data_IF_280478970726
#
_entry.id   IF_280478970726
#
_cell.length_a   1.000
_cell.length_b   1.000
_cell.length_c   1.000
_cell.angle_alpha   90.00
_cell.angle_beta   90.00
_cell.angle_gamma   90.00
#
_symmetry.space_group_name_H-M   'P 1'
#
loop_
_entity.id
_entity.type
_entity.pdbx_description
1 polymer ?
#
# COMPACT_ATOMS: atom_id res chain seq x y z
N UNK A 1 -7.25 29.90 -26.23
CA UNK A 1 -7.48 29.28 -25.56
C UNK A 1 -6.59 27.58 -26.33
N UNK A 2 -5.57 27.73 -25.02
CA UNK A 2 -4.53 26.60 -25.50
C UNK A 2 -5.11 25.61 -24.93
N UNK A 3 -5.26 24.12 -26.05
CA UNK A 3 -5.51 23.28 -26.33
C UNK A 3 -5.03 22.45 -25.15
N UNK A 4 -5.42 22.45 -24.16
CA UNK A 4 -5.33 21.57 -22.78
C UNK A 4 -6.05 20.66 -22.44
N UNK A 5 -6.61 19.61 -22.45
CA UNK A 5 -7.82 18.93 -21.70
C UNK A 5 -8.05 18.85 -20.19
N UNK A 6 -7.17 20.50 -19.53
CA UNK A 6 -7.01 20.71 -18.08
C UNK A 6 -7.86 22.43 -18.11
N UNK A 7 -8.24 22.06 -16.83
CA UNK A 7 -9.09 23.49 -16.51
C UNK A 7 -7.76 24.45 -15.75
N UNK A 8 -7.19 24.41 -15.74
CA UNK A 8 -5.71 25.07 -15.02
C UNK A 8 -4.41 24.47 -15.74
N UNK A 9 -3.28 25.36 -16.26
CA UNK A 9 -2.20 25.25 -16.25
C UNK A 9 -1.46 24.24 -15.61
N UNK A 10 -0.15 23.64 -15.66
CA UNK A 10 0.49 23.12 -15.30
C UNK A 10 1.14 24.04 -13.92
N UNK A 11 1.26 23.76 -12.92
CA UNK A 11 1.84 24.47 -12.07
C UNK A 11 2.44 23.81 -11.90
N UNK A 12 3.60 24.49 -10.13
CA UNK A 12 5.19 23.58 -10.01
C UNK A 12 4.92 22.42 -10.23
N UNK A 13 6.19 21.31 -10.35
CA UNK A 13 6.66 19.64 -10.64
C UNK A 13 6.32 19.50 -9.10
N UNK A 14 5.28 18.12 -9.11
CA UNK A 14 5.37 17.40 -8.25
C UNK A 14 6.58 17.09 -7.66
N UNK A 15 7.30 16.78 -5.80
CA UNK A 15 7.91 16.75 -5.07
C UNK A 15 9.41 17.43 -6.01
N UNK A 16 9.00 19.30 -6.08
CA UNK A 16 10.28 19.78 -6.27
C UNK A 16 11.80 19.71 -6.01
N UNK A 17 11.61 19.49 -4.66
CA UNK A 17 12.81 18.40 -4.21
C UNK A 17 14.10 17.62 -4.94
N UNK A 18 12.70 16.72 -5.44
CA UNK A 18 13.76 15.43 -5.75
C UNK A 18 13.40 15.40 -7.66
N UNK A 19 12.72 16.45 -7.83
CA UNK A 19 11.98 16.17 -9.27
C UNK A 19 13.28 15.96 -10.49
N UNK A 20 13.29 15.28 -11.05
CA UNK A 20 14.20 14.71 -12.49
C UNK A 20 16.17 14.69 -11.42
N UNK A 21 15.86 14.21 -10.35
CA UNK A 21 17.43 13.86 -9.38
C UNK A 21 17.91 13.14 -9.99
N UNK A 22 17.50 11.84 -10.31
CA UNK A 22 18.11 10.51 -10.68
C UNK A 22 18.05 10.82 -12.77
N UNK A 23 19.75 10.86 -12.99
CA UNK A 23 20.16 10.99 -14.39
C UNK A 23 19.98 9.76 -14.91
N UNK A 24 18.67 9.64 -16.26
CA UNK A 24 18.85 8.32 -16.61
C UNK A 24 19.82 8.67 -18.10
N UNK A 25 20.59 7.94 -17.97
CA UNK A 25 21.65 7.93 -19.92
C UNK A 25 20.75 7.35 -20.69
N UNK A 26 20.94 8.26 -21.26
CA UNK A 26 19.94 7.89 -23.22
C UNK A 26 21.19 7.31 -23.82
N UNK A 27 22.24 7.46 -23.89
CA UNK A 27 23.56 6.15 -24.26
C UNK A 27 23.69 5.44 -23.29
N UNK A 28 23.97 3.90 -23.74
CA UNK A 28 24.31 2.79 -22.76
C UNK A 28 23.01 1.76 -23.25
N UNK A 29 23.76 0.45 -22.73
CA UNK A 29 22.93 -0.91 -23.23
C UNK A 29 21.84 -0.53 -22.02
N UNK A 30 20.50 -1.21 -22.84
CA UNK A 30 19.35 -1.43 -22.19
C UNK A 30 19.46 -1.81 -20.49
N UNK A 31 20.02 -2.31 -20.23
CA UNK A 31 19.90 -2.81 -18.77
C UNK A 31 20.95 -1.85 -17.50
N UNK A 32 21.39 -0.97 -18.11
CA UNK A 32 21.97 0.20 -17.18
C UNK A 32 20.78 1.08 -17.43
N UNK A 33 19.80 1.48 -18.24
CA UNK A 33 18.60 2.33 -18.48
C UNK A 33 17.69 1.12 -17.53
N UNK A 34 17.32 0.67 -17.44
CA UNK A 34 16.36 -0.03 -16.51
C UNK A 34 16.99 -0.08 -15.33
N UNK A 35 18.22 -0.61 -14.97
CA UNK A 35 18.53 -0.32 -13.43
C UNK A 35 18.60 1.37 -13.07
N UNK A 36 18.71 2.55 -14.10
CA UNK A 36 18.05 3.22 -13.62
C UNK A 36 16.82 3.94 -13.25
N UNK A 37 16.00 2.88 -13.86
CA UNK A 37 14.57 3.11 -13.50
C UNK A 37 14.08 2.18 -12.38
N UNK A 38 15.26 1.40 -11.62
CA UNK A 38 14.52 0.45 -10.71
C UNK A 38 14.25 1.30 -9.40
N UNK A 39 13.74 1.14 -8.48
CA UNK A 39 13.22 2.05 -7.02
C UNK A 39 11.97 2.13 -6.97
N UNK A 40 11.55 3.34 -7.76
CA UNK A 40 10.13 3.92 -7.85
C UNK A 40 8.84 2.71 -7.19
N UNK A 41 9.10 1.31 -7.72
CA UNK A 41 8.49 0.16 -8.09
C UNK A 41 8.08 -0.21 -6.36
N UNK A 42 9.72 -0.14 -6.11
CA UNK A 42 10.04 -0.67 -4.67
C UNK A 42 9.02 -0.03 -3.95
N UNK A 43 9.25 1.26 -3.53
CA UNK A 43 8.48 2.28 -2.78
C UNK A 43 7.31 2.26 -2.76
N UNK A 44 6.88 1.90 -4.29
CA UNK A 44 5.28 1.80 -4.14
C UNK A 44 4.88 0.39 -3.36
N UNK A 45 5.66 -0.53 -3.49
CA UNK A 45 5.40 -2.02 -3.45
C UNK A 45 5.08 -2.42 -1.88
N UNK A 46 6.47 -1.66 -0.97
CA UNK A 46 6.18 -1.52 0.68
C UNK A 46 4.67 -1.21 0.97
N UNK A 47 4.19 -0.27 0.31
CA UNK A 47 2.65 0.02 0.98
C UNK A 47 1.94 -1.25 1.16
N UNK A 48 1.82 -2.11 0.03
CA UNK A 48 1.12 -3.57 -0.15
C UNK A 48 1.59 -4.63 0.84
N UNK A 49 2.55 -4.46 2.06
CA UNK A 49 2.92 -5.03 2.70
C UNK A 49 2.86 -4.30 4.32
N UNK A 50 2.20 -3.46 4.24
CA UNK A 50 1.64 -2.81 5.60
C UNK A 50 0.93 -4.03 6.37
N UNK A 51 1.02 -3.57 7.71
CA UNK A 51 0.18 -4.66 8.99
C UNK A 51 -0.80 -4.50 8.55
N UNK A 52 -1.89 -3.96 7.79
CA UNK A 52 -2.89 -4.17 7.55
C UNK A 52 -3.86 -5.05 6.93
N UNK A 53 -2.40 -5.01 5.30
CA UNK A 53 -2.71 -6.00 4.75
C UNK A 53 -2.29 -7.98 5.33
N UNK A 54 -1.50 -7.86 6.49
CA UNK A 54 -1.03 -9.27 7.13
C UNK A 54 -2.29 -9.90 8.23
N UNK A 55 -3.22 -8.65 9.05
CA UNK A 55 -4.28 -9.29 9.65
C UNK A 55 -5.26 -9.44 8.60
N UNK A 56 -5.80 -9.16 7.37
CA UNK A 56 -6.42 -9.92 6.32
C UNK A 56 -6.06 -11.30 5.76
N UNK A 57 -4.77 -11.50 5.27
CA UNK A 57 -3.82 -12.57 5.00
C UNK A 57 -3.76 -13.69 5.96
N UNK A 58 -3.64 -13.09 7.50
CA UNK A 58 -3.59 -14.31 8.42
C UNK A 58 -4.69 -14.63 8.90
N UNK A 59 -5.96 -13.65 8.95
CA UNK A 59 -7.41 -14.09 9.18
C UNK A 59 -7.91 -15.15 7.80
N UNK A 60 -7.30 -14.31 6.28
CA UNK A 60 -7.68 -15.99 5.64
C UNK A 60 -7.08 -16.96 5.29
N UNK A 61 -6.07 -17.34 6.07
CA UNK A 61 -4.99 -18.25 6.18
C UNK A 61 -5.90 -18.99 7.22
N UNK A 62 -5.94 -18.53 8.04
CA UNK A 62 -6.11 -19.23 9.15
C UNK A 62 -7.50 -19.91 9.12
N UNK A 63 -8.49 -19.44 8.81
CA UNK A 63 -9.72 -19.56 8.53
C UNK A 63 -10.04 -20.97 7.48
N UNK A 64 -10.09 -20.24 6.12
CA UNK A 64 -9.95 -20.95 4.58
C UNK A 64 -8.65 -21.66 4.47
N UNK A 65 -7.76 -21.76 5.09
CA UNK A 65 -6.75 -22.57 4.49
C UNK A 65 -5.88 -21.73 3.30
N UNK A 66 -5.78 -22.12 1.76
CA UNK A 66 -5.11 -22.09 0.59
C UNK A 66 -6.01 -21.48 0.13
N UNK A 67 -7.36 -21.62 0.14
CA UNK A 67 -8.68 -20.65 -0.57
C UNK A 67 -8.04 -19.76 -0.89
N UNK A 68 -7.60 -18.55 -0.42
CA UNK A 68 -8.05 -17.37 -0.25
C UNK A 68 -6.59 -16.65 -1.35
N UNK A 69 -5.56 -17.57 -1.80
CA UNK A 69 -4.42 -16.99 -2.40
C UNK A 69 -4.78 -16.60 -3.62
N UNK A 70 -5.82 -17.63 -4.41
CA UNK A 70 -6.32 -16.63 -5.66
C UNK A 70 -6.50 -15.37 -5.50
N UNK A 71 -7.35 -15.03 -4.32
CA UNK A 71 -8.06 -13.17 -3.89
C UNK A 71 -6.42 -12.60 -4.16
N UNK A 72 -5.78 -13.21 -3.32
CA UNK A 72 -4.45 -12.03 -3.25
C UNK A 72 -3.78 -11.73 -4.44
N UNK A 73 -3.42 -12.92 -5.44
CA UNK A 73 -3.50 -12.73 -7.02
C UNK A 73 -4.25 -11.89 -7.90
N UNK A 74 -5.51 -11.97 -7.88
CA UNK A 74 -6.07 -11.37 -8.75
C UNK A 74 -6.11 -9.91 -7.92
N UNK A 75 -6.03 -9.70 -6.88
CA UNK A 75 -5.87 -8.34 -6.15
C UNK A 75 -4.66 -7.22 -6.44
N UNK A 76 -3.42 -8.51 -6.53
CA UNK A 76 -2.13 -8.40 -6.85
C UNK A 76 -2.16 -7.60 -8.67
N UNK A 77 -3.08 -8.29 -9.52
CA UNK A 77 -3.27 -8.04 -11.00
C UNK A 77 -4.04 -6.74 -10.79
N UNK A 78 -4.67 -6.57 -10.02
CA UNK A 78 -5.90 -5.39 -9.70
C UNK A 78 -4.75 -4.22 -9.23
N UNK A 79 -3.84 -4.11 -8.42
CA UNK A 79 -3.00 -3.00 -8.27
C UNK A 79 -1.66 -2.83 -9.31
N UNK A 80 -1.32 -4.17 -10.41
CA UNK A 80 -0.17 -3.77 -11.17
C UNK A 80 -1.48 -3.24 -12.57
N UNK A 81 -2.49 -3.37 -12.65
CA UNK A 81 -3.08 -2.49 -13.83
C UNK A 81 -3.11 -0.69 -13.34
N UNK A 82 -3.46 -0.82 -12.29
CA UNK A 82 -3.36 0.72 -11.72
C UNK A 82 -2.55 1.31 -11.19
N UNK A 83 -1.29 0.58 -10.85
CA UNK A 83 0.13 1.52 -10.52
C UNK A 83 0.65 1.61 -12.28
N UNK A 84 0.69 0.83 -13.28
CA UNK A 84 1.02 1.16 -14.44
C UNK A 84 0.22 2.16 -15.07
N UNK A 85 -1.27 2.38 -14.65
CA UNK A 85 -2.06 3.98 -15.07
C UNK A 85 -1.41 4.70 -14.24
N UNK A 86 -1.09 5.05 -13.02
CA UNK A 86 -0.13 6.31 -12.42
C UNK A 86 1.04 6.27 -12.85
N UNK A 87 1.61 5.35 -13.30
CA UNK A 87 3.23 6.01 -13.71
C UNK A 87 2.82 6.61 -15.20
N UNK A 88 2.03 5.76 -15.96
CA UNK A 88 1.62 6.55 -17.16
C UNK A 88 1.29 8.04 -17.04
N UNK A 89 0.26 8.43 -15.97
CA UNK A 89 -0.47 10.05 -15.87
C UNK A 89 0.76 10.33 -15.72
N UNK A 90 1.33 10.04 -14.57
CA UNK A 90 2.67 10.95 -13.91
C UNK A 90 3.85 11.10 -15.53
N UNK A 91 4.28 10.37 -15.83
CA UNK A 91 5.34 10.25 -17.13
C UNK A 91 4.26 11.15 -18.57
N UNK A 92 3.31 11.20 -18.74
CA UNK A 92 2.74 11.48 -20.14
C UNK A 92 2.99 12.80 -19.27
N UNK A 93 1.76 13.38 -18.92
CA UNK A 93 1.09 14.67 -18.23
C UNK A 93 2.30 15.44 -17.58
N UNK A 94 3.13 14.87 -16.84
CA UNK A 94 4.21 15.55 -16.08
C UNK A 94 3.31 16.12 -14.82
N UNK A 95 2.12 15.69 -14.58
CA UNK A 95 1.17 15.78 -12.84
C UNK A 95 1.24 14.57 -11.97
N UNK A 96 1.24 14.45 -11.25
CA UNK A 96 0.91 13.69 -10.32
C UNK A 96 -0.79 13.92 -10.39
N UNK A 97 -1.24 12.45 -9.75
CA UNK A 97 -2.95 12.15 -9.71
C UNK A 97 -3.81 13.45 -8.77
N UNK A 98 -2.76 14.07 -8.12
CA UNK A 98 -3.12 15.02 -7.20
C UNK A 98 -3.45 16.52 -7.80
N UNK A 99 -2.42 16.50 -8.65
CA UNK A 99 -2.21 17.77 -9.92
C UNK A 99 -3.20 17.51 -10.53
N UNK A 100 -3.62 16.50 -11.54
CA UNK A 100 -4.21 16.09 -12.19
C UNK A 100 -5.89 16.31 -11.72
N UNK A 101 -5.96 15.74 -10.58
CA UNK A 101 -7.58 16.26 -10.21
C UNK A 101 -7.84 17.92 -9.56
N UNK A 102 -6.66 18.31 -9.33
CA UNK A 102 -6.72 19.70 -8.81
C UNK A 102 -6.79 20.39 -10.73
N UNK A 103 -6.25 20.31 -11.16
CA UNK A 103 -6.27 20.65 -12.59
C UNK A 103 -7.77 20.71 -13.38
N UNK A 104 -8.31 19.27 -12.78
CA UNK A 104 -9.26 18.81 -13.72
C UNK A 104 -10.80 19.48 -13.26
N UNK A 105 -10.64 19.49 -11.78
CA UNK A 105 -12.30 20.06 -11.12
C UNK A 105 -12.03 21.19 -11.02
N UNK A 106 -13.25 21.95 -10.19
CA UNK A 106 -13.26 23.23 -9.87
C UNK A 106 -12.87 22.70 -8.34
N UNK A 107 -12.85 23.61 -7.49
CA UNK A 107 -12.18 23.88 -6.57
C UNK A 107 -13.53 23.65 -5.00
N UNK A 108 -14.42 23.24 -6.03
CA UNK A 108 -15.59 22.47 -4.69
C UNK A 108 -15.44 21.40 -4.75
N UNK A 109 -14.71 20.71 -5.85
CA UNK A 109 -14.83 18.57 -5.93
C UNK A 109 -13.16 18.39 -5.19
N UNK A 110 -12.35 19.43 -5.97
CA UNK A 110 -11.32 19.29 -5.52
C UNK A 110 -10.59 19.16 -3.82
N UNK A 111 -11.45 20.38 -2.76
CA UNK A 111 -11.47 20.71 -1.96
C UNK A 111 -11.68 19.40 -0.94
N UNK A 112 -13.05 18.34 -0.91
CA UNK A 112 -13.33 17.54 -0.87
C UNK A 112 -12.27 15.96 -0.96
N UNK A 113 -11.85 15.74 -1.78
CA UNK A 113 -10.87 14.95 -2.31
C UNK A 113 -9.58 15.07 -1.76
N UNK A 114 -9.09 16.29 -1.47
CA UNK A 114 -7.90 16.34 -0.37
C UNK A 114 -8.18 15.66 0.87
N UNK A 115 -9.57 16.67 1.16
CA UNK A 115 -9.68 16.29 3.01
C UNK A 115 -9.99 14.67 3.06
N UNK A 116 -10.18 14.06 1.95
CA UNK A 116 -10.26 12.66 1.96
C UNK A 116 -9.00 12.01 1.86
N UNK A 117 -8.32 12.22 1.15
CA UNK A 117 -7.17 11.88 0.71
C UNK A 117 -6.22 12.02 2.12
N UNK A 118 -6.16 12.97 2.73
CA UNK A 118 -5.84 13.14 3.94
C UNK A 118 -5.60 12.69 4.94
N UNK A 119 -7.08 11.97 5.47
CA UNK A 119 -8.28 11.72 6.52
C UNK A 119 -7.41 9.81 6.10
N UNK A 120 -7.34 9.12 4.56
CA UNK A 120 -6.35 8.08 4.47
C UNK A 120 -5.42 8.32 4.91
N UNK A 121 -4.20 8.84 4.37
CA UNK A 121 -3.23 9.07 4.98
C UNK A 121 -3.14 8.98 6.48
N UNK A 122 -3.91 9.74 7.48
CA UNK A 122 -3.68 9.34 8.51
C UNK A 122 -4.11 8.25 9.06
N UNK A 123 -5.12 7.32 8.29
CA UNK A 123 -5.58 6.23 8.73
C UNK A 123 -4.66 5.32 8.29
N UNK A 124 -3.71 5.29 7.30
CA UNK A 124 -2.51 4.15 7.17
C UNK A 124 -1.58 4.89 8.37
N UNK A 125 -0.77 5.72 8.26
CA UNK A 125 0.08 6.21 9.37
C UNK A 125 -0.91 5.89 11.04
N UNK A 126 -1.88 5.72 11.17
CA UNK A 126 -2.18 5.19 12.17
C UNK A 126 -2.17 3.32 12.23
N UNK A 127 -2.26 2.92 11.44
CA UNK A 127 -1.99 1.23 10.67
C UNK A 127 -0.59 1.09 11.46
N UNK A 128 0.26 2.14 10.88
CA UNK A 128 1.63 1.66 10.96
C UNK A 128 2.08 2.30 12.64
N UNK A 129 1.45 2.84 12.96
CA UNK A 129 2.12 3.32 14.61
C UNK A 129 1.50 2.37 15.09
N UNK A 130 0.50 1.22 15.39
CA UNK A 130 -0.20 0.43 15.68
C UNK A 130 0.71 -1.04 15.38
N UNK A 131 0.80 -1.06 13.99
CA UNK A 131 1.71 -2.30 13.78
C UNK A 131 2.83 -2.17 14.48
N UNK A 132 4.22 -0.51 14.58
CA UNK A 132 5.33 -0.85 14.86
C UNK A 132 5.09 -1.04 16.49
N UNK A 133 3.89 -0.21 17.10
CA UNK A 133 3.99 -0.88 18.73
C UNK A 133 3.92 -2.08 18.89
N UNK A 134 2.94 -2.70 18.40
CA UNK A 134 2.44 -4.22 18.52
C UNK A 134 4.22 -4.81 18.47
N UNK A 135 4.97 -4.79 16.89
CA UNK A 135 6.41 -5.47 16.88
C UNK A 135 7.21 -5.06 18.14
N UNK A 136 7.11 -3.65 18.60
CA UNK A 136 7.96 -3.76 19.94
C UNK A 136 8.13 -4.10 21.18
N UNK A 137 6.61 -4.27 21.12
CA UNK A 137 6.07 -5.46 22.47
C UNK A 137 6.15 -6.39 22.34
N UNK A 138 5.77 -7.25 20.89
CA UNK A 138 6.39 -8.56 20.67
C UNK A 138 8.14 -8.69 20.72
N UNK A 139 9.00 -7.97 20.49
CA UNK A 139 10.22 -8.26 20.42
C UNK A 139 11.01 -8.10 21.88
N UNK A 140 10.39 -7.03 22.33
CA UNK A 140 11.19 -6.14 23.55
C UNK A 140 10.77 -6.62 24.86
N UNK A 141 9.20 -6.78 24.92
CA UNK A 141 7.93 -6.54 26.01
C UNK A 141 7.32 -5.46 25.84
N UNK A 142 7.94 -4.28 25.50
CA UNK A 142 7.35 -2.69 25.73
C UNK A 142 5.91 -2.86 25.74
N UNK A 143 5.43 -2.16 26.85
CA UNK A 143 3.94 -2.07 26.87
C UNK A 143 3.42 -1.21 25.45
N UNK A 144 2.11 -1.44 25.25
CA UNK A 144 1.64 -0.39 23.74
C UNK A 144 1.64 0.71 23.90
N UNK A 145 1.50 1.84 25.39
CA UNK A 145 0.93 2.64 25.45
C UNK A 145 2.57 3.67 24.84
N UNK A 146 3.76 2.43 25.56
CA UNK A 146 4.82 3.47 25.42
C UNK A 146 5.63 2.95 24.10
N UNK A 147 5.11 2.11 23.55
CA UNK A 147 5.37 1.30 22.25
C UNK A 147 5.20 2.80 21.46
N UNK A 148 3.71 3.21 21.22
CA UNK A 148 3.31 4.01 20.60
C UNK A 148 3.95 5.31 20.58
N UNK A 149 4.42 5.99 21.45
CA UNK A 149 5.00 7.00 21.91
C UNK A 149 6.74 7.12 21.53
N UNK A 150 7.11 5.58 21.19
CA UNK A 150 8.66 5.26 20.70
C UNK A 150 8.43 5.43 19.31
N UNK A 151 7.47 5.32 18.72
CA UNK A 151 7.05 5.30 17.19
C UNK A 151 7.47 6.60 16.50
N UNK A 152 6.77 8.24 17.97
CA UNK A 152 7.33 9.24 17.22
C UNK A 152 8.67 9.53 16.62
N UNK A 153 9.95 8.93 17.23
CA UNK A 153 11.23 8.57 17.31
C UNK A 153 11.13 8.27 16.01
N UNK A 154 10.89 7.79 14.99
CA UNK A 154 10.75 7.46 13.37
C UNK A 154 10.89 9.02 12.77
N UNK A 155 10.22 9.91 13.20
CA UNK A 155 10.03 11.26 12.84
C UNK A 155 11.82 11.38 12.54
N UNK A 156 12.34 11.69 13.53
CA UNK A 156 14.14 12.01 13.50
C UNK A 156 14.98 11.22 12.11
N UNK A 157 14.67 9.59 12.57
CA UNK A 157 15.01 8.56 11.46
C UNK A 157 14.82 8.96 9.86
N UNK A 158 13.64 9.32 9.54
CA UNK A 158 13.27 10.22 8.14
C UNK A 158 14.20 11.22 8.01
N UNK A 159 14.00 11.81 8.79
CA UNK A 159 14.98 13.63 9.01
C UNK A 159 16.09 13.57 8.44
N UNK A 160 16.45 12.69 9.03
CA UNK A 160 17.98 12.20 8.97
C UNK A 160 18.19 11.89 7.62
N UNK A 161 17.78 10.63 6.99
CA UNK A 161 17.74 9.97 5.68
C UNK A 161 17.39 10.81 4.23
N UNK A 162 16.22 12.20 4.71
CA UNK A 162 16.03 13.03 3.47
C UNK A 162 17.03 13.95 3.73
N UNK A 163 18.07 14.26 4.49
CA UNK A 163 19.04 15.00 4.62
C UNK A 163 20.48 14.54 3.82
N UNK A 164 20.48 12.91 3.62
CA UNK A 164 21.08 12.19 2.55
C UNK A 164 20.45 12.17 1.24
N UNK A 165 19.57 12.69 1.07
CA UNK A 165 19.32 12.50 -0.45
C UNK A 165 18.32 11.07 -0.56
N UNK A 166 18.07 10.95 -1.82
CA UNK A 166 16.76 9.97 -1.85
C UNK A 166 16.99 8.84 -2.37
N UNK A 167 18.10 8.56 -3.07
CA UNK A 167 18.92 7.10 -3.20
C UNK A 167 18.95 6.61 -1.66
N UNK A 168 19.67 6.77 -0.49
CA UNK A 168 19.50 6.49 1.24
C UNK A 168 18.34 6.16 1.21
N UNK A 169 17.06 6.96 1.05
CA UNK A 169 15.67 6.46 1.29
C UNK A 169 15.46 5.37 0.45
N UNK A 170 15.64 4.83 -0.79
CA UNK A 170 15.45 3.99 -1.92
C UNK A 170 16.20 2.78 -1.12
N UNK A 171 17.53 3.08 -1.00
CA UNK A 171 18.44 1.70 0.05
C UNK A 171 17.66 1.54 1.01
N UNK A 172 17.43 2.09 1.36
CA UNK A 172 16.57 1.91 3.42
C UNK A 172 15.56 1.06 3.19
N UNK A 173 14.37 1.23 2.05
CA UNK A 173 13.25 0.63 1.37
C UNK A 173 13.68 -0.48 1.45
N UNK A 174 14.44 -0.68 0.51
CA UNK A 174 14.91 -2.22 -0.58
C UNK A 174 16.21 -3.10 0.82
N UNK A 175 16.65 -2.66 1.69
CA UNK A 175 17.27 -3.75 2.75
C UNK A 175 15.67 -3.92 3.72
N UNK A 176 14.81 -2.96 4.57
CA UNK A 176 13.82 -3.00 5.13
C UNK A 176 13.10 -4.72 4.75
N UNK A 177 12.47 -4.19 3.27
CA UNK A 177 12.23 -5.49 2.12
C UNK A 177 12.95 -6.68 2.22
N UNK A 178 14.12 -6.85 1.59
CA UNK A 178 15.08 -7.99 1.83
C UNK A 178 14.76 -8.50 3.42
N UNK A 179 14.94 -7.83 4.39
CA UNK A 179 14.60 -8.47 5.91
C UNK A 179 13.60 -9.02 6.09
N UNK A 180 12.29 -8.48 5.55
CA UNK A 180 10.96 -9.01 5.71
C UNK A 180 10.76 -10.40 4.75
N UNK A 181 11.67 -10.25 3.80
CA UNK A 181 11.47 -11.34 2.67
C UNK A 181 12.19 -12.64 3.12
N UNK A 182 13.49 -12.15 3.69
CA UNK A 182 14.03 -13.18 4.69
C UNK A 182 13.06 -14.09 5.78
N UNK A 183 12.38 -13.19 6.81
CA UNK A 183 12.00 -13.47 7.51
C UNK A 183 11.03 -14.49 7.51
N UNK A 184 9.99 -14.32 5.88
CA UNK A 184 9.47 -14.94 6.16
C UNK A 184 9.30 -16.22 5.02
N UNK A 185 10.58 -16.01 4.29
CA UNK A 185 11.52 -17.37 4.19
C UNK A 185 11.84 -18.01 4.90
N UNK A 186 12.18 -17.99 5.84
CA UNK A 186 12.79 -18.96 6.64
C UNK A 186 11.57 -19.73 7.79
N UNK A 187 10.49 -18.45 8.05
CA UNK A 187 9.41 -19.21 8.61
C UNK A 187 8.09 -20.21 7.43
N UNK A 188 8.50 -20.10 6.00
CA UNK A 188 8.11 -21.11 5.12
C UNK A 188 8.74 -22.22 5.29
N UNK A 189 9.95 -21.94 5.25
CA UNK A 189 10.73 -23.42 4.84
C UNK A 189 10.76 -24.06 6.51
N UNK A 190 10.50 -23.55 7.51
CA UNK A 190 10.10 -23.95 9.43
C UNK A 190 8.91 -24.80 9.09
N UNK A 191 7.91 -23.88 8.60
CA UNK A 191 6.39 -24.51 7.99
C UNK A 191 6.02 -25.63 7.46
N UNK A 192 6.90 -25.95 6.69
CA UNK A 192 7.01 -27.24 5.37
C UNK A 192 5.63 -27.36 4.96
N UNK A 193 5.15 -26.06 4.22
CA UNK A 193 3.72 -26.09 3.74
C UNK A 193 3.30 -27.37 2.58
N UNK A 194 2.02 -27.62 2.48
CA UNK A 194 2.12 -29.06 1.32
C UNK A 194 2.13 -28.06 0.11
N UNK A 195 2.72 -27.56 -0.73
CA UNK A 195 3.06 -26.86 -1.94
C UNK A 195 1.98 -27.59 -2.90
N UNK A 196 1.38 -28.69 -3.49
CA UNK A 196 0.68 -29.14 -4.00
C UNK A 196 -0.80 -28.34 -3.48
N UNK A 197 -1.27 -27.99 -2.40
CA UNK A 197 -2.27 -27.26 -1.89
C UNK A 197 -2.23 -26.24 -2.13
N UNK A 198 -0.95 -25.88 -2.06
CA UNK A 198 -0.69 -24.09 -2.14
C UNK A 198 -0.89 -23.97 -3.84
N UNK A 199 -0.32 -24.65 -4.39
CA UNK A 199 -0.60 -24.12 -5.74
C UNK A 199 -1.85 -24.25 -6.56
N UNK A 200 -2.80 -25.07 -5.65
CA UNK A 200 -4.05 -25.66 -6.00
C UNK A 200 -4.64 -24.50 -5.66
N UNK A 201 -4.43 -23.43 -4.38
CA UNK A 201 -4.74 -22.21 -3.80
C UNK A 201 -4.68 -21.36 -4.74
N UNK A 202 -4.04 -20.91 -5.79
CA UNK A 202 -3.77 -20.65 -7.06
C UNK A 202 -4.84 -20.45 -7.96
N UNK A 203 -5.80 -21.53 -8.07
CA UNK A 203 -6.60 -21.97 -8.74
C UNK A 203 -8.01 -21.29 -8.27
N UNK A 204 -8.88 -20.67 -9.41
CA UNK A 204 -9.88 -20.28 -8.64
C UNK A 204 -11.10 -21.32 -8.26
N UNK A 205 -11.95 -20.70 -6.83
CA UNK A 205 -12.71 -21.47 -6.30
C UNK A 205 -14.05 -20.95 -6.19
N UNK A 206 -15.60 -21.51 -6.87
CA UNK A 206 -16.70 -21.25 -6.41
C UNK A 206 -17.34 -20.96 -4.52
N UNK A 207 -16.40 -21.37 -3.93
CA UNK A 207 -16.45 -21.14 -2.82
C UNK A 207 -16.66 -19.83 -1.65
N UNK A 208 -16.06 -18.90 -2.83
CA UNK A 208 -16.17 -17.84 -2.42
C UNK A 208 -16.83 -16.82 -2.41
N UNK A 209 -17.68 -17.55 -3.34
CA UNK A 209 -18.86 -16.91 -3.76
C UNK A 209 -20.19 -16.78 -3.30
N UNK A 210 -20.09 -18.49 -2.52
CA UNK A 210 -21.27 -18.74 -1.76
C UNK A 210 -21.25 -19.06 -0.32
N UNK A 211 -19.92 -18.52 0.26
CA UNK A 211 -19.52 -18.42 1.13
C UNK A 211 -19.42 -17.03 1.84
N UNK A 212 -20.10 -16.15 2.84
CA UNK A 212 -20.41 -14.91 2.96
C UNK A 212 -19.19 -14.33 4.00
N UNK A 213 -18.18 -15.37 4.45
CA UNK A 213 -17.25 -15.24 5.48
C UNK A 213 -16.01 -14.81 4.34
N UNK A 214 -15.95 -16.05 3.70
CA UNK A 214 -14.95 -16.24 3.20
C UNK A 214 -15.08 -15.04 1.79
N UNK A 215 -16.44 -14.77 1.45
CA UNK A 215 -16.48 -13.64 0.37
C UNK A 215 -15.83 -12.31 1.33
N UNK A 216 -16.52 -11.98 2.52
CA UNK A 216 -15.58 -11.00 3.46
C UNK A 216 -14.62 -10.74 3.86
N UNK A 217 -13.74 -11.64 4.27
CA UNK A 217 -12.38 -11.88 4.08
C UNK A 217 -11.52 -11.78 2.43
N UNK A 218 -12.32 -12.29 1.93
CA UNK A 218 -11.91 -12.02 0.25
C UNK A 218 -11.70 -10.14 -0.20
N UNK A 219 -13.09 -9.56 0.22
CA UNK A 219 -13.06 -8.31 -0.16
C UNK A 219 -12.01 -7.51 0.97
N UNK A 220 -11.99 -7.59 2.11
CA UNK A 220 -10.89 -7.72 3.13
C UNK A 220 -9.72 -7.40 2.52
N UNK A 221 -9.21 -8.71 1.50
CA UNK A 221 -7.78 -8.78 0.79
C UNK A 221 -7.97 -8.11 -0.13
N UNK A 222 -8.76 -7.40 -1.01
CA UNK A 222 -8.91 -6.73 -2.23
C UNK A 222 -8.85 -5.20 -1.30
N UNK A 223 -9.79 -4.97 -0.84
CA UNK A 223 -9.90 -3.44 0.04
C UNK A 223 -8.20 -3.13 0.72
N UNK A 224 -7.32 -3.75 1.38
CA UNK A 224 -6.26 -3.78 1.92
C UNK A 224 -4.91 -3.37 0.84
N UNK A 225 -5.20 -4.71 -0.28
CA UNK A 225 -3.78 -4.41 -1.46
C UNK A 225 -4.00 -2.88 -1.91
N UNK A 226 -5.50 -2.63 -2.43
CA UNK A 226 -5.67 -1.14 -3.32
C UNK A 226 -5.14 0.45 -2.49
N UNK A 227 -4.04 0.41 -2.23
CA UNK A 227 -4.15 1.54 -1.23
C UNK A 227 -4.07 2.55 -2.05
N UNK A 228 -5.28 3.98 -1.77
CA UNK A 228 -5.42 5.12 -2.39
C UNK A 228 -4.06 6.48 -2.49
N UNK A 229 -3.44 6.20 -1.28
CA UNK A 229 -2.20 6.86 -0.97
C UNK A 229 -1.11 6.73 -2.11
N UNK A 230 -0.65 5.23 -2.29
CA UNK A 230 -0.19 4.99 -3.30
C UNK A 230 -0.34 4.75 -4.85
N UNK A 231 -1.52 5.33 -4.71
CA UNK A 231 -1.96 5.60 -6.03
C UNK A 231 -1.29 7.71 -6.55
N UNK A 232 -1.51 8.03 -5.98
CA UNK A 232 -0.76 9.47 -5.50
C UNK A 232 0.69 9.28 -5.27
N UNK A 233 1.37 8.65 -5.11
CA UNK A 233 2.31 8.36 -4.26
C UNK A 233 3.16 7.74 -5.82
N UNK A 234 2.88 6.44 -6.56
CA UNK A 234 3.23 6.44 -7.81
C UNK A 234 3.70 7.38 -8.50
N UNK A 235 2.63 8.08 -8.83
CA UNK A 235 2.09 9.37 -10.15
C UNK A 235 3.14 10.27 -9.55
N UNK A 236 3.77 10.68 -8.32
CA UNK A 236 4.86 11.57 -8.05
C UNK A 236 6.06 11.28 -8.34
N UNK A 237 6.56 9.63 -7.81
CA UNK A 237 7.85 9.64 -7.83
C UNK A 237 8.39 9.14 -9.25
N UNK A 238 7.57 8.49 -10.17
CA UNK A 238 8.07 8.17 -11.13
C UNK A 238 8.53 9.63 -12.28
N UNK A 239 8.25 11.11 -11.42
CA UNK A 239 8.62 12.01 -11.88
C UNK A 239 10.30 12.37 -11.29
N UNK A 240 10.62 11.96 -10.87
CA UNK A 240 12.26 11.60 -10.16
C UNK A 240 13.52 11.54 -11.01
N UNK A 241 12.76 10.55 -12.13
CA UNK A 241 13.75 10.11 -13.09
C UNK A 241 13.77 10.88 -14.40
N UNK A 242 14.89 11.59 -14.46
CA UNK A 242 15.16 12.56 -16.01
C UNK A 242 14.69 11.70 -17.04
N UNK A 243 14.07 11.15 -17.80
CA UNK A 243 14.01 10.33 -18.95
C UNK A 243 13.52 11.34 -19.95
N UNK A 244 13.84 12.61 -20.47
CA UNK A 244 13.95 13.34 -21.06
C UNK A 244 12.36 13.66 -21.86
N UNK A 245 12.38 14.69 -22.57
CA UNK A 245 10.80 15.32 -23.26
C UNK A 245 10.51 15.03 -24.46
N UNK A 246 10.35 13.60 -25.55
CA UNK A 246 10.11 13.24 -26.44
C UNK A 246 9.04 12.01 -26.33
N UNK A 247 8.45 11.89 -27.02
CA UNK A 247 7.24 11.08 -27.56
C UNK A 247 8.17 9.60 -26.79
N UNK A 248 8.91 9.76 -27.90
CA UNK A 248 9.80 7.98 -27.89
C UNK A 248 10.21 7.80 -26.39
N UNK A 249 10.86 8.84 -25.98
CA UNK A 249 11.26 8.68 -24.39
C UNK A 249 10.55 8.57 -23.21
N UNK A 250 9.36 9.22 -23.03
CA UNK A 250 8.64 9.33 -22.23
C UNK A 250 7.50 7.58 -22.66
N UNK A 251 7.86 7.40 -23.81
CA UNK A 251 7.17 5.95 -24.19
C UNK A 251 7.99 4.63 -23.49
N UNK A 252 9.00 4.83 -23.73
CA UNK A 252 10.21 4.35 -23.21
C UNK A 252 10.10 4.26 -21.96
N UNK A 253 10.31 4.99 -21.14
CA UNK A 253 9.89 5.52 -19.82
C UNK A 253 8.73 4.56 -18.93
N UNK A 254 7.31 4.62 -19.96
CA UNK A 254 6.70 4.25 -19.36
C UNK A 254 6.22 3.04 -19.05
N UNK A 255 7.66 1.88 -19.97
CA UNK A 255 7.41 0.76 -20.22
C UNK A 255 8.51 0.31 -19.23
N UNK A 256 9.40 0.95 -18.77
CA UNK A 256 10.50 0.66 -17.72
C UNK A 256 9.77 0.58 -16.35
N UNK A 257 9.09 1.47 -15.93
CA UNK A 257 7.77 2.18 -14.95
C UNK A 257 7.00 1.32 -14.55
N UNK A 258 6.21 0.43 -15.85
CA UNK A 258 5.44 -0.01 -15.69
C UNK A 258 6.17 -1.68 -15.45
N UNK A 259 7.10 -2.05 -15.97
CA UNK A 259 8.09 -3.01 -15.60
C UNK A 259 8.85 -3.03 -14.23
N UNK A 260 9.36 -2.00 -13.78
CA UNK A 260 9.61 -1.56 -12.45
C UNK A 260 8.93 -2.38 -11.00
N UNK A 261 7.68 -1.19 -11.15
CA UNK A 261 6.03 -1.72 -10.69
C UNK A 261 5.52 -3.12 -10.79
N UNK A 262 5.62 -3.84 -11.61
CA UNK A 262 5.27 -5.03 -12.04
C UNK A 262 5.95 -6.22 -10.84
N UNK A 263 7.11 -6.08 -11.51
CA UNK A 263 8.24 -6.93 -10.67
C UNK A 263 8.38 -6.67 -8.97
N UNK A 264 7.92 -5.48 -8.75
CA UNK A 264 8.18 -4.99 -7.28
C UNK A 264 6.66 -5.29 -6.76
N UNK A 265 5.55 -5.12 -7.28
CA UNK A 265 4.24 -5.47 -7.06
C UNK A 265 4.28 -7.49 -6.78
N UNK A 266 5.11 -8.24 -7.62
CA UNK A 266 4.79 -9.19 -7.76
C UNK A 266 5.83 -10.21 -6.69
N UNK A 267 7.01 -9.51 -6.17
CA UNK A 267 7.51 -9.84 -5.00
C UNK A 267 6.73 -9.09 -3.63
N UNK A 268 5.78 -8.19 -4.00
CA UNK A 268 4.81 -7.80 -2.82
C UNK A 268 4.04 -9.07 -2.85
N UNK A 269 3.13 -9.78 -3.81
CA UNK A 269 2.20 -10.85 -3.81
C UNK A 269 3.50 -12.11 -3.39
N UNK A 270 4.47 -11.97 -3.24
CA UNK A 270 4.95 -13.00 -3.05
C UNK A 270 4.96 -13.14 -1.59
N UNK A 271 5.32 -12.02 -0.62
CA UNK A 271 4.65 -11.91 1.09
C UNK A 271 3.77 -12.51 1.40
N UNK A 272 2.60 -11.43 0.49
CA UNK A 272 1.54 -11.58 0.93
C UNK A 272 1.40 -13.17 0.79
N UNK A 273 1.29 -13.63 -0.06
CA UNK A 273 0.98 -14.92 -0.16
C UNK A 273 1.78 -15.54 0.84
N UNK A 274 2.76 -15.33 1.08
CA UNK A 274 3.69 -15.99 2.45
C UNK A 274 3.40 -15.82 3.79
N UNK A 275 2.84 -15.18 3.76
CA UNK A 275 1.82 -14.52 5.14
C UNK A 275 0.66 -16.04 4.99
N UNK A 276 -0.01 -15.78 4.08
CA UNK A 276 -1.56 -16.25 4.18
C UNK A 276 -1.17 -17.78 4.25
N UNK A 277 0.01 -17.96 3.59
CA UNK A 277 0.51 -19.90 3.20
C UNK A 277 1.23 -20.04 4.89
N UNK A 278 1.92 -19.04 5.60
CA UNK A 278 2.40 -19.42 7.03
C UNK A 278 0.91 -19.87 7.57
N UNK A 279 0.20 -19.06 7.69
CA UNK A 279 -1.16 -19.03 8.56
C UNK A 279 -1.87 -20.01 7.85
N UNK A 280 -2.11 -20.33 7.19
CA UNK A 280 -2.72 -22.06 6.61
C UNK A 280 -1.85 -23.30 7.10
N UNK A 281 -0.53 -23.07 7.07
CA UNK A 281 0.59 -24.29 6.96
C UNK A 281 0.18 -24.79 9.15
N UNK A 282 0.35 -23.12 9.84
CA UNK A 282 1.05 -23.29 11.27
C UNK A 282 -1.01 -23.07 11.53
N UNK A 283 -1.69 -22.42 11.50
CA UNK A 283 -2.82 -22.66 12.43
C UNK A 283 -4.26 -23.16 11.90
N UNK A 284 -4.44 -22.72 10.47
CA UNK A 284 -5.43 -23.96 9.94
C UNK A 284 -5.25 -25.36 10.05
N UNK A 285 -4.22 -26.16 9.85
CA UNK A 285 -3.72 -27.27 10.03
C UNK A 285 -3.88 -27.91 11.16
N UNK A 286 -4.15 -26.87 12.03
CA UNK A 286 -3.85 -27.48 13.41
C UNK A 286 -5.01 -27.09 14.27
N UNK A 287 -6.30 -26.41 13.80
CA UNK A 287 -7.33 -26.43 13.76
C UNK A 287 -7.69 -25.20 14.82
N UNK A 288 -6.60 -23.65 14.80
CA UNK A 288 -6.76 -22.90 15.41
C UNK A 288 -7.23 -21.83 13.81
N UNK A 289 -8.62 -21.69 14.04
CA UNK A 289 -9.22 -21.14 12.69
C UNK A 289 -9.83 -19.69 13.25
N UNK A 290 -9.36 -19.51 14.30
CA UNK A 290 -9.59 -17.55 14.90
C UNK A 290 -8.52 -16.81 15.25
N UNK A 291 -7.65 -16.76 14.44
CA UNK A 291 -6.58 -16.41 15.27
C UNK A 291 -5.93 -14.97 13.84
N UNK A 292 -6.70 -14.09 14.21
CA UNK A 292 -7.00 -12.51 13.39
C UNK A 292 -6.04 -11.10 13.83
N UNK A 293 -5.26 -11.91 15.20
CA UNK A 293 -5.01 -10.71 16.13
C UNK A 293 -3.52 -11.11 15.54
N UNK A 294 -2.52 -10.26 14.99
CA UNK A 294 -1.04 -10.33 15.00
C UNK A 294 -0.25 -10.46 16.53
N UNK A 295 -0.69 -9.98 17.75
CA UNK A 295 -0.50 -10.85 19.01
C UNK A 295 -0.39 -12.45 19.51
N UNK A 296 -1.64 -13.04 19.30
CA UNK A 296 -1.92 -14.17 18.55
C UNK A 296 -1.25 -14.92 17.51
N UNK A 297 -1.12 -14.53 16.52
CA UNK A 297 -0.09 -15.02 15.16
C UNK A 297 1.05 -15.42 16.21
N UNK A 298 1.79 -14.63 17.15
CA UNK A 298 3.18 -14.60 17.19
C UNK A 298 3.27 -15.49 18.62
N UNK A 299 2.09 -15.61 19.41
CA UNK A 299 2.23 -16.56 20.65
C UNK A 299 2.38 -17.71 20.30
N UNK A 300 1.50 -18.10 19.17
CA UNK A 300 1.15 -19.34 18.41
C UNK A 300 2.35 -19.81 17.65
N UNK A 301 2.90 -18.81 17.08
CA UNK A 301 4.01 -19.35 15.92
C UNK A 301 5.08 -20.46 16.45
N UNK A 302 5.28 -19.95 18.27
CA UNK A 302 6.50 -20.74 18.74
C UNK A 302 5.93 -22.08 19.27
N UNK A 303 4.55 -22.89 19.79
CA UNK A 303 4.79 -23.45 19.56
C UNK A 303 4.46 -24.98 18.39
N UNK A 304 3.46 -24.13 17.49
CA UNK A 304 3.21 -24.44 16.23
C UNK A 304 4.18 -25.03 15.31
N UNK A 305 5.64 -24.23 15.15
CA UNK A 305 6.66 -24.34 14.21
C UNK A 305 7.89 -24.79 15.22
N UNK A 306 7.51 -24.94 16.22
CA UNK A 306 8.63 -25.94 17.11
C UNK A 306 10.14 -24.98 17.80
N UNK A 307 10.03 -23.83 17.37
CA UNK A 307 11.23 -22.97 17.21
C UNK A 307 11.27 -21.79 18.03
N UNK A 308 11.58 -20.84 19.04
CA UNK A 308 11.94 -20.23 19.63
C UNK A 308 12.32 -18.63 18.86
N UNK A 309 12.91 -19.57 17.56
CA UNK A 309 13.18 -18.16 16.64
C UNK A 309 12.23 -17.51 15.37
N UNK A 310 10.85 -18.05 15.50
CA UNK A 310 9.94 -17.79 14.59
C UNK A 310 8.72 -16.39 15.12
N UNK A 311 8.71 -16.90 16.26
CA UNK A 311 8.05 -15.57 16.89
C UNK A 311 9.11 -14.05 16.56
N UNK A 312 10.29 -14.06 17.09
CA UNK A 312 11.21 -13.23 16.86
C UNK A 312 11.53 -12.94 15.23
N UNK A 313 11.54 -13.65 14.42
CA UNK A 313 11.39 -13.14 12.66
C UNK A 313 10.29 -12.38 12.86
N UNK A 314 9.05 -12.97 13.06
CA UNK A 314 7.68 -12.03 12.83
C UNK A 314 7.39 -10.93 13.32
N UNK A 315 7.61 -10.59 14.61
CA UNK A 315 8.06 -9.58 15.12
C UNK A 315 9.15 -8.45 14.33
N UNK A 316 10.35 -8.73 14.20
CA UNK A 316 11.41 -8.34 13.80
C UNK A 316 10.72 -7.88 12.00
N UNK A 317 10.57 -8.48 11.10
CA UNK A 317 9.68 -8.44 9.67
C UNK A 317 8.04 -7.76 10.40
N UNK A 318 7.32 -7.12 11.47
CA UNK A 318 6.07 -6.70 11.42
C UNK A 318 7.13 -5.00 11.62
N UNK A 319 7.82 -5.24 12.77
CA UNK A 319 8.80 -3.63 12.64
C UNK A 319 9.81 -2.97 11.51
N UNK A 320 10.18 -3.76 11.01
CA UNK A 320 10.25 -3.37 9.47
C UNK A 320 9.47 -3.10 8.47
N UNK A 321 8.37 -3.52 8.62
CA UNK A 321 7.20 -3.45 7.56
C UNK A 321 6.41 -1.88 8.15
N UNK A 322 5.90 -1.29 9.57
CA UNK A 322 5.91 -0.06 9.97
C UNK A 322 6.85 0.79 9.43
N UNK A 323 8.07 0.88 10.01
CA UNK A 323 9.06 1.84 9.82
C UNK A 323 8.95 1.81 8.06
N UNK A 324 8.76 1.31 7.26
CA UNK A 324 8.95 1.28 5.98
C UNK A 324 7.69 1.88 4.92
N UNK A 325 6.62 1.81 5.32
CA UNK A 325 5.40 2.27 5.11
C UNK A 325 5.40 3.75 5.59
N UNK A 326 6.03 4.22 6.58
CA UNK A 326 6.02 5.41 6.87
C UNK A 326 6.88 6.46 6.14
N UNK A 327 7.61 6.04 5.74
CA UNK A 327 8.67 6.65 4.93
C UNK A 327 7.71 7.15 3.28
N UNK A 328 6.79 6.40 3.55
CA UNK A 328 5.96 6.18 1.79
C UNK A 328 4.80 6.82 2.29
N UNK A 329 3.97 6.89 3.54
CA UNK A 329 2.77 7.61 4.22
C UNK A 329 3.43 9.62 3.68
N UNK A 330 4.07 9.64 4.21
CA UNK A 330 4.86 11.04 3.95
C UNK A 330 4.97 11.51 3.44
N UNK A 331 5.56 10.90 2.30
CA UNK A 331 6.27 11.03 0.84
C UNK A 331 4.44 11.11 -0.11
N UNK A 332 3.67 10.39 0.27
CA UNK A 332 2.14 10.08 -0.78
C UNK A 332 1.42 11.46 -0.20
N UNK A 333 1.44 11.86 1.07
CA UNK A 333 0.87 12.88 1.66
C UNK A 333 1.82 13.97 1.24
N UNK A 334 3.30 14.60 0.89
CA UNK A 334 3.42 15.84 0.81
C UNK A 334 2.61 15.95 -1.41
N UNK A 335 2.93 15.24 -1.59
CA UNK A 335 2.30 14.99 -3.26
C UNK A 335 0.92 15.07 -3.21
N UNK A 336 0.20 14.57 -2.28
CA UNK A 336 -1.48 14.88 -2.06
C UNK A 336 -1.59 16.52 -1.81
N UNK A 337 -1.04 16.86 -0.90
CA UNK A 337 -0.81 18.37 0.03
C UNK A 337 -0.25 19.50 -1.06
N UNK A 338 0.81 19.35 -2.15
CA UNK A 338 1.26 20.34 -2.79
C UNK A 338 0.22 20.58 -3.83
N UNK A 339 -0.11 18.93 -3.98
CA UNK A 339 -0.66 19.13 -5.81
C UNK A 339 -2.57 19.11 -5.90
N UNK A 340 -3.22 19.01 -4.63
CA UNK A 340 -4.49 19.68 -3.89
C UNK A 340 -4.34 21.29 -3.56
N UNK A 341 -3.60 21.31 -2.83
CA UNK A 341 -3.57 22.49 -2.21
C UNK A 341 -2.53 23.70 -2.63
N UNK A 342 -1.51 23.52 -3.31
CA UNK A 342 -0.34 24.08 -3.65
C UNK A 342 0.41 24.71 -2.58
N UNK A 343 0.18 23.98 -1.09
CA UNK A 343 0.94 24.38 0.32
C UNK A 343 2.44 22.99 0.02
N UNK A 344 3.76 24.20 0.58
CA UNK A 344 4.34 23.65 0.20
C UNK A 344 4.90 23.31 2.14
N UNK A 345 4.94 22.55 3.07
CA UNK A 345 5.38 22.09 3.75
C UNK A 345 6.80 21.60 3.85
N UNK A 346 7.28 21.54 5.04
CA UNK A 346 9.01 21.27 5.43
C UNK A 346 8.29 19.82 5.15
N UNK A 347 9.12 18.67 5.08
CA UNK A 347 8.51 17.00 5.13
C UNK A 347 8.86 17.08 6.53
N UNK A 348 9.85 17.74 7.57
CA UNK A 348 9.67 17.04 9.18
C UNK A 348 8.63 17.77 9.88
N UNK A 349 7.95 18.67 9.03
CA UNK A 349 7.01 19.45 10.00
C UNK A 349 5.56 18.82 9.46
N UNK A 350 5.40 18.33 7.95
CA UNK A 350 4.38 17.47 7.86
C UNK A 350 4.18 16.59 8.71
N UNK A 351 5.51 16.03 8.82
CA UNK A 351 5.52 14.34 9.55
C UNK A 351 4.84 14.43 10.53
N UNK A 352 5.77 15.54 11.24
CA UNK A 352 5.69 16.04 12.97
C UNK A 352 3.49 15.91 12.77
N UNK A 353 3.30 16.60 11.82
CA UNK A 353 1.42 17.18 12.23
C UNK A 353 0.67 16.06 12.03
N UNK A 354 1.12 14.71 10.99
CA UNK A 354 1.03 13.34 10.51
C UNK A 354 0.77 12.60 11.68
N UNK A 355 1.82 12.41 12.38
CA UNK A 355 2.24 11.57 13.52
C UNK A 355 1.58 11.94 14.70
N UNK A 356 1.69 13.31 14.55
CA UNK A 356 0.91 13.77 16.21
C UNK A 356 -0.50 13.62 15.89
N UNK A 357 -1.12 13.49 15.00
CA UNK A 357 -2.60 13.07 14.73
C UNK A 357 -2.72 11.77 14.27
N UNK A 358 -1.97 10.94 13.97
CA UNK A 358 -2.29 9.66 14.20
C UNK A 358 -1.72 8.93 15.66
N UNK A 359 -0.98 9.32 16.58
CA UNK A 359 -0.79 8.97 17.91
C UNK A 359 -1.55 9.32 18.73
N UNK A 360 -2.14 10.44 19.20
CA UNK A 360 -3.00 11.19 19.64
C UNK A 360 -4.50 10.19 19.88
N UNK A 361 -4.69 9.85 18.69
CA UNK A 361 -6.13 8.73 18.80
C UNK A 361 -5.16 7.35 19.19
N UNK A 362 -4.32 6.91 18.81
CA UNK A 362 -3.95 5.56 19.24
C UNK A 362 -3.64 5.35 20.74
N UNK A 363 -2.59 6.35 20.80
CA UNK A 363 -2.61 6.36 22.34
C UNK A 363 -3.72 6.54 23.40
N UNK A 364 -5.10 7.30 23.07
CA UNK A 364 -5.90 7.77 23.45
C UNK A 364 -6.69 6.03 24.01
N UNK A 365 -6.96 5.25 22.50
CA UNK A 365 -7.51 3.97 22.58
C UNK A 365 -7.06 2.97 23.47
N UNK A 366 -5.74 2.96 23.16
CA UNK A 366 -4.95 2.30 23.71
C UNK A 366 -5.44 2.37 25.29
N UNK A 367 -4.64 3.24 25.82
CA UNK A 367 -4.80 3.54 27.39
C UNK A 367 -6.07 3.32 27.63
N UNK A 368 -7.30 3.39 26.98
CA UNK A 368 -8.72 3.24 27.21
C UNK A 368 -9.15 1.75 27.37
N UNK A 369 -8.48 1.17 26.27
CA UNK A 369 -9.53 -0.24 25.97
C UNK A 369 -8.39 -1.10 25.91
N UNK A 370 -7.04 -1.16 25.93
CA UNK A 370 -6.07 -2.07 25.94
C UNK A 370 -5.75 -2.68 24.49
N UNK A 371 -5.21 -3.64 24.20
CA UNK A 371 -5.28 -4.24 22.72
C UNK A 371 -6.31 -4.49 21.81
N UNK A 372 -7.67 -5.19 22.59
CA UNK A 372 -8.96 -4.96 21.47
C UNK A 372 -9.33 -3.77 21.21
N UNK A 373 -9.19 -2.91 21.79
CA UNK A 373 -9.53 -1.33 21.21
C UNK A 373 -8.45 -1.15 19.95
N UNK A 374 -6.94 -1.45 20.57
CA UNK A 374 -6.08 -0.74 19.19
C UNK A 374 -5.94 -2.24 18.08
N UNK A 375 -6.61 -2.93 18.22
CA UNK A 375 -7.21 -4.24 16.96
C UNK A 375 -8.28 -3.57 16.36
N UNK A 376 -9.59 -3.30 16.89
CA UNK A 376 -10.54 -2.35 16.57
C UNK A 376 -9.90 -0.95 15.38
N UNK A 377 -9.04 -0.54 15.79
CA UNK A 377 -8.95 0.95 15.29
C UNK A 377 -8.56 0.45 14.34
N UNK A 378 -7.90 -0.63 14.09
CA UNK A 378 -6.53 -0.43 13.06
C UNK A 378 -7.71 -1.39 11.79
N UNK A 379 -8.63 -2.13 12.05
CA UNK A 379 -9.73 -2.05 11.10
C UNK A 379 -10.58 -0.94 10.77
N UNK A 380 -10.82 -0.60 11.62
CA UNK A 380 -11.24 1.22 11.41
C UNK A 380 -10.44 2.05 10.52
N UNK A 381 -9.10 2.13 10.60
CA UNK A 381 -8.26 2.86 9.77
C UNK A 381 -8.59 1.78 8.18
N UNK A 382 -8.57 0.53 8.15
CA UNK A 382 -8.64 -0.12 6.75
C UNK A 382 -9.82 0.56 5.96
N UNK A 383 -10.92 0.47 6.82
CA UNK A 383 -12.22 0.78 6.12
C UNK A 383 -12.84 2.43 5.44
N UNK A 384 -11.38 3.25 6.36
CA UNK A 384 -11.05 4.72 5.77
C UNK A 384 -10.59 4.57 4.71
N UNK A 385 -9.62 4.04 4.30
CA UNK A 385 -8.92 4.08 3.23
C UNK A 385 -9.47 3.13 2.10
N UNK A 386 -10.65 2.05 2.05
CA UNK A 386 -11.81 1.64 1.30
C UNK A 386 -12.45 2.98 1.25
N UNK A 387 -13.40 3.43 1.82
CA UNK A 387 -13.67 4.90 1.43
C UNK A 387 -13.37 5.65 0.43
N UNK A 388 -12.12 6.00 0.46
CA UNK A 388 -11.60 6.89 -0.20
C UNK A 388 -10.93 6.00 -1.96
N UNK A 389 -10.74 4.97 -1.47
CA UNK A 389 -10.67 4.48 -3.02
C UNK A 389 -11.16 4.84 -4.22
N UNK A 390 -12.27 5.25 -4.43
CA UNK A 390 -13.21 5.03 -5.50
C UNK A 390 -12.86 6.52 -6.20
N UNK A 391 -12.67 7.49 -5.20
CA UNK A 391 -12.24 8.56 -5.74
C UNK A 391 -10.69 9.02 -5.95
N UNK A 392 -9.70 8.26 -6.13
CA UNK A 392 -8.83 7.87 -6.61
C UNK A 392 -8.67 7.52 -7.99
N UNK A 393 -9.56 6.33 -7.92
CA UNK A 393 -9.30 5.55 -9.39
C UNK A 393 -10.09 5.83 -10.42
N UNK A 394 -11.31 6.50 -9.91
CA UNK A 394 -12.19 7.53 -10.93
C UNK A 394 -11.69 8.05 -11.78
N UNK A 395 -11.07 9.21 -11.09
CA UNK A 395 -10.40 9.91 -11.93
C UNK A 395 -8.78 9.16 -12.54
N UNK A 396 -8.25 8.87 -12.21
CA UNK A 396 -7.22 8.18 -12.87
C UNK A 396 -7.54 7.16 -14.30
N UNK A 397 -8.78 6.42 -14.33
CA UNK A 397 -9.04 5.84 -15.38
C UNK A 397 -9.43 7.23 -16.19
N UNK A 398 -10.31 7.74 -15.57
CA UNK A 398 -11.00 8.90 -16.70
C UNK A 398 -9.77 9.76 -17.36
N UNK A 399 -8.83 9.93 -16.44
CA UNK A 399 -7.72 10.99 -17.38
C UNK A 399 -6.73 10.02 -18.13
N UNK A 400 -6.16 8.77 -17.68
CA UNK A 400 -5.42 8.06 -18.59
C UNK A 400 -6.22 7.78 -19.97
N UNK A 401 -8.07 7.36 -20.22
CA UNK A 401 -8.60 7.08 -21.34
C UNK A 401 -8.55 8.54 -21.97
N UNK A 402 -8.59 9.99 -21.61
CA UNK A 402 -8.42 10.98 -22.30
C UNK A 402 -7.55 11.84 -23.31
N UNK A 403 -7.86 11.51 -24.61
CA UNK A 403 -6.78 12.12 -25.60
C UNK A 403 -6.41 13.57 -25.14
N UNK A 404 -7.35 14.17 -24.97
CA UNK A 404 -7.30 15.51 -24.90
C UNK A 404 -6.10 16.12 -23.42
N UNK A 405 -6.12 15.05 -22.28
CA UNK A 405 -5.27 15.12 -21.56
C UNK A 405 -3.86 14.36 -21.94
N UNK A 406 -3.88 13.30 -22.22
CA UNK A 406 -2.77 12.42 -22.05
C UNK A 406 -2.37 12.18 -23.88
N UNK A 407 -3.00 13.04 -24.38
CA UNK A 407 -2.21 13.40 -26.00
C UNK A 407 -1.59 12.16 -27.10
N UNK A 408 -0.39 11.79 -27.29
CA UNK A 408 -0.28 10.41 -27.72
C UNK A 408 -0.05 9.22 -26.91
N UNK A 409 0.11 9.31 -25.54
CA UNK A 409 0.57 8.47 -24.42
C UNK A 409 -0.78 7.99 -23.79
N UNK A 410 -2.52 7.91 -24.19
CA UNK A 410 -3.29 7.52 -24.06
C UNK A 410 -3.32 6.03 -23.46
N UNK A 411 -3.82 5.79 -22.30
CA UNK A 411 -3.50 4.19 -22.26
C UNK A 411 -4.85 3.51 -23.85
N UNK A 412 -4.23 2.09 -23.54
CA UNK A 412 -4.83 1.32 -24.96
C UNK A 412 -6.26 0.93 -24.15
N UNK A 413 -7.21 0.82 -25.19
CA UNK A 413 -8.57 1.02 -24.76
C UNK A 413 -8.45 -0.27 -24.05
N UNK A 414 -7.50 -1.80 -24.38
CA UNK A 414 -7.87 -2.90 -23.57
C UNK A 414 -7.13 -2.48 -22.26
N UNK A 415 -6.37 -2.00 -21.44
CA UNK A 415 -6.21 -1.30 -20.29
C UNK A 415 -6.76 -0.71 -20.06
N UNK A 416 -7.62 0.18 -20.33
CA UNK A 416 -8.71 1.11 -19.74
C UNK A 416 -9.99 0.18 -19.45
N UNK A 417 -10.79 -0.66 -20.23
CA UNK A 417 -11.21 -1.37 -20.36
C UNK A 417 -11.22 -2.60 -18.79
N UNK A 418 -9.90 -3.08 -18.87
CA UNK A 418 -9.63 -3.91 -17.75
C UNK A 418 -9.17 -2.90 -16.38
N UNK A 419 -8.96 -1.87 -16.44
CA UNK A 419 -9.09 -0.64 -15.46
C UNK A 419 -10.44 -0.08 -14.74
N UNK A 420 -11.57 -0.06 -15.70
CA UNK A 420 -12.77 -0.07 -15.42
C UNK A 420 -13.56 -1.07 -14.90
N UNK A 421 -13.01 -2.25 -15.49
CA UNK A 421 -13.90 -3.24 -14.68
C UNK A 421 -13.47 -3.49 -13.72
N UNK A 422 -11.76 -3.71 -12.89
CA UNK A 422 -11.46 -3.27 -11.77
C UNK A 422 -11.76 -2.24 -10.86
N UNK A 423 -12.56 -1.38 -11.59
CA UNK A 423 -12.78 -0.12 -10.92
C UNK A 423 -14.68 -0.39 -10.48
N UNK A 424 -15.07 -0.95 -11.03
CA UNK A 424 -16.34 -1.54 -10.74
C UNK A 424 -16.41 -2.36 -9.56
N UNK A 425 -15.71 -3.44 -9.95
CA UNK A 425 -15.40 -4.44 -8.95
C UNK A 425 -15.23 -3.43 -7.32
N UNK A 426 -13.93 -3.01 -7.31
CA UNK A 426 -13.56 -1.97 -5.87
C UNK A 426 -14.69 -1.25 -5.81
N UNK A 427 -15.38 -0.52 -6.40
CA UNK A 427 -16.62 0.66 -5.94
C UNK A 427 -17.57 -0.89 -5.19
N UNK A 428 -17.92 -1.62 -6.07
CA UNK A 428 -18.83 -2.58 -5.59
C UNK A 428 -18.62 -3.03 -3.87
N UNK A 429 -17.55 -4.04 -4.18
CA UNK A 429 -17.05 -3.97 -2.90
C UNK A 429 -17.09 -3.29 -1.49
N UNK A 430 -16.42 -1.90 -1.97
CA UNK A 430 -16.53 -0.56 -0.75
C UNK A 430 -17.98 -0.32 -0.66
N UNK A 431 -19.13 -0.47 -1.37
CA UNK A 431 -20.30 -0.25 -1.12
C UNK A 431 -21.20 -1.18 -0.36
N UNK A 432 -20.71 -2.73 -0.55
CA UNK A 432 -20.75 -3.72 0.41
C UNK A 432 -20.05 -3.43 1.81
N UNK A 433 -19.05 -3.39 1.59
CA UNK A 433 -18.32 -3.26 3.17
C UNK A 433 -18.99 -2.09 4.26
N UNK A 434 -19.09 -0.89 3.04
CA UNK A 434 -19.82 -0.13 3.91
C UNK A 434 -21.22 -0.07 4.16
N UNK A 435 -21.96 -1.17 3.68
CA UNK A 435 -23.72 -1.67 3.70
C UNK A 435 -23.24 -2.23 4.85
N UNK A 436 -22.25 -3.25 5.73
CA UNK A 436 -22.13 -4.02 6.39
C UNK A 436 -21.54 -3.47 7.68
N UNK A 437 -21.22 -2.22 7.59
CA UNK A 437 -20.51 -1.36 8.69
C UNK A 437 -21.78 -1.14 9.38
N UNK A 438 -22.33 -0.15 8.61
CA UNK A 438 -23.28 0.91 9.11
C UNK A 438 -24.72 0.12 9.46
N UNK A 439 -24.85 -1.31 8.99
CA UNK A 439 -25.75 -2.12 9.54
C UNK A 439 -25.49 -2.97 10.70
N UNK A 440 -24.28 -2.74 10.90
CA UNK A 440 -23.68 -3.68 12.04
C UNK A 440 -23.75 -5.12 11.79
N UNK A 441 -24.44 -5.69 11.08
CA UNK A 441 -24.22 -7.27 10.20
C UNK A 441 -23.33 -8.13 10.43
N UNK A 442 -21.72 -7.12 10.14
CA UNK A 442 -20.67 -7.56 11.05
C UNK A 442 -20.66 -7.91 12.42
N UNK A 443 -20.96 -7.09 13.26
CA UNK A 443 -21.14 -7.27 15.10
C UNK A 443 -22.13 -8.68 14.96
N UNK A 444 -22.87 -9.66 14.37
CA UNK A 444 -23.71 -10.19 14.37
C UNK A 444 -23.15 -11.64 14.35
N UNK A 445 -22.06 -11.59 13.31
CA UNK A 445 -20.39 -13.11 13.20
C UNK A 445 -19.52 -12.80 13.70
N UNK A 446 -20.26 -12.91 15.14
CA UNK A 446 -18.91 -13.46 16.32
C UNK A 446 -17.78 -12.37 16.19
N UNK A 447 -17.74 -11.14 16.50
CA UNK A 447 -16.72 -9.57 16.63
C UNK A 447 -16.16 -10.02 18.36
#
# INVERSE_FOLDING_TARGET
MTLSGWRRDRGTASLSEVHKSVPVSSVGPSWRKALAFFGPGYLVAVGYMDPGNWATSLAGGSRFGYALLVVALISNIMAVILQSLCARLGIATGRDLAQACRDAYPRVVSWPLWLMAEIAICATDLAEVIGTAIGLNLLFGIPLEIGVIITALDVFLILYLQNKGFRWVEALVITLLGVIAVCFLIQIIMADPQWGAVIRGFAPTTDIVTNPDMLYLALGIIGATVMPHNLYLHSGIVQTRDYGETVEDKRSAIRYATLDSTIALTFALAVNASILILAAASFHATGHTHVEELGDAHSLLSPLLGSAIAPSLFAIALLCCGLNSTVTATMAGQIVMEGFLDIRLAPWLRRLITRVVAIVPAAAVTIAYGESGTAKLLILSQVVLSLQLPFAIIPLVMFTANRGKMGALVAPRWLTVLAAITTVIIVALNVNLLFDFITGYGSTAGY
#
